data_IF_715931098209
#
_entry.id   IF_715931098209
#
_cell.length_a   1.000
_cell.length_b   1.000
_cell.length_c   1.000
_cell.angle_alpha   90.00
_cell.angle_beta   90.00
_cell.angle_gamma   90.00
#
_symmetry.space_group_name_H-M   'P 1'
#
loop_
_entity.id
_entity.type
_entity.pdbx_description
1 polymer ?
#
# COMPACT_ATOMS: atom_id res chain seq x y z
N UNK A 1 -15.70 0.12 -29.26
CA UNK A 1 -16.28 0.18 -28.25
C UNK A 1 -16.04 -0.82 -26.86
N UNK A 2 -14.53 -1.01 -27.00
CA UNK A 2 -13.61 -2.20 -25.96
C UNK A 2 -12.48 -1.88 -25.59
N UNK A 3 -12.32 -0.53 -25.26
CA UNK A 3 -11.13 -0.11 -23.94
C UNK A 3 -11.83 0.35 -22.91
N UNK A 4 -13.01 0.89 -23.07
CA UNK A 4 -13.75 1.69 -22.03
C UNK A 4 -14.32 0.86 -20.62
N UNK A 5 -14.51 -0.55 -21.23
CA UNK A 5 -15.27 -1.24 -20.13
C UNK A 5 -13.78 -2.12 -19.21
N UNK A 6 -12.69 -1.96 -19.69
CA UNK A 6 -11.29 -3.02 -19.48
C UNK A 6 -11.42 -1.36 -17.98
N UNK A 7 -11.53 -0.13 -18.58
CA UNK A 7 -10.89 0.54 -17.01
C UNK A 7 -11.56 1.14 -16.32
N UNK A 8 -13.12 0.87 -16.44
CA UNK A 8 -14.15 0.55 -15.74
C UNK A 8 -14.24 -0.96 -14.33
N UNK A 9 -14.02 -1.24 -15.01
CA UNK A 9 -13.65 -2.98 -14.61
C UNK A 9 -12.73 -3.07 -13.59
N UNK A 10 -11.21 -2.31 -14.22
CA UNK A 10 -9.80 -2.34 -13.00
C UNK A 10 -9.88 -1.27 -11.95
N UNK A 11 -10.19 -0.04 -12.50
CA UNK A 11 -11.04 1.02 -11.83
C UNK A 11 -11.92 -0.03 -10.34
N UNK A 12 -13.42 -0.20 -10.70
CA UNK A 12 -13.42 -1.31 -9.74
C UNK A 12 -13.12 -2.02 -8.65
N UNK A 13 -12.44 -2.86 -9.19
CA UNK A 13 -12.04 -3.89 -8.88
C UNK A 13 -10.57 -3.61 -7.63
N UNK A 14 -9.81 -2.33 -8.49
CA UNK A 14 -9.18 -1.52 -7.36
C UNK A 14 -9.11 -0.74 -6.50
N UNK A 15 -10.68 -0.28 -6.90
CA UNK A 15 -11.37 0.17 -5.21
C UNK A 15 -12.36 -0.98 -4.53
N UNK A 16 -11.88 -2.44 -4.54
CA UNK A 16 -12.47 -3.57 -4.13
C UNK A 16 -11.28 -4.11 -3.09
N UNK A 17 -9.83 -3.96 -3.54
CA UNK A 17 -8.68 -5.25 -3.34
C UNK A 17 -7.86 -3.81 -2.94
N UNK A 18 -7.83 -3.02 -3.58
CA UNK A 18 -6.75 -1.87 -3.23
C UNK A 18 -6.71 -1.28 -1.72
N UNK A 19 -7.68 -2.04 -0.71
CA UNK A 19 -7.99 -1.47 0.72
C UNK A 19 -7.16 -1.70 1.20
N UNK A 20 -6.83 -0.92 2.34
CA UNK A 20 -5.90 -0.95 3.44
C UNK A 20 -6.66 -2.48 4.29
N UNK A 21 -5.93 -3.07 4.64
CA UNK A 21 -6.34 -4.58 5.34
C UNK A 21 -5.91 -4.02 6.78
N UNK A 22 -6.62 -4.14 7.61
CA UNK A 22 -6.00 -4.39 9.15
C UNK A 22 -7.26 -5.05 9.57
N UNK A 23 -6.74 -6.70 9.69
CA UNK A 23 -7.62 -7.62 10.33
C UNK A 23 -7.11 -7.78 11.89
N UNK A 24 -7.91 -7.72 13.23
CA UNK A 24 -7.28 -7.86 14.49
C UNK A 24 -6.26 -9.19 14.54
N UNK A 25 -6.56 -10.07 13.50
CA UNK A 25 -5.77 -11.36 13.72
C UNK A 25 -5.14 -11.49 12.93
N UNK A 26 -4.54 -10.32 12.52
CA UNK A 26 -3.47 -10.01 11.33
C UNK A 26 -1.90 -9.95 11.95
N UNK A 27 -0.97 -11.14 11.94
CA UNK A 27 0.17 -11.13 12.76
C UNK A 27 1.16 -9.82 12.09
N UNK A 28 0.52 -9.40 10.57
CA UNK A 28 1.23 -8.27 9.98
C UNK A 28 0.94 -7.14 9.71
N UNK A 29 -0.05 -6.53 10.98
CA UNK A 29 -0.74 -5.58 11.24
C UNK A 29 -1.42 -4.67 9.71
N UNK A 30 -1.38 -3.53 10.37
CA UNK A 30 -2.27 -2.71 9.07
C UNK A 30 -1.06 -2.34 7.73
N UNK A 31 -1.62 -2.69 7.15
CA UNK A 31 -1.10 -3.16 5.18
C UNK A 31 -1.65 -2.20 4.41
N UNK A 32 -1.18 -1.35 3.90
CA UNK A 32 -1.32 -1.14 2.41
C UNK A 32 -0.55 -0.59 1.10
N UNK A 33 -0.78 -1.36 0.08
CA UNK A 33 -0.03 -1.62 -0.95
C UNK A 33 1.13 -2.25 -0.69
N UNK A 34 0.70 -3.72 0.02
CA UNK A 34 1.91 -4.81 0.56
C UNK A 34 2.85 -4.26 1.49
N UNK A 35 2.92 -3.02 1.79
CA UNK A 35 3.38 -2.08 2.76
C UNK A 35 3.18 -2.32 4.21
N UNK A 36 3.57 -3.21 5.23
CA UNK A 36 3.56 -3.23 6.61
C UNK A 36 3.56 -1.92 7.51
N UNK A 37 2.97 -1.41 8.37
CA UNK A 37 3.28 -0.20 9.27
C UNK A 37 4.73 -0.03 9.56
N UNK A 38 5.31 -1.67 9.64
CA UNK A 38 6.87 -1.56 10.46
C UNK A 38 7.83 -0.95 9.15
N UNK A 39 7.21 -1.42 7.85
CA UNK A 39 8.10 -0.46 6.68
C UNK A 39 8.07 0.54 6.63
N UNK A 40 6.65 1.16 6.39
CA UNK A 40 6.15 2.61 6.40
C UNK A 40 7.20 3.28 7.90
N UNK A 41 6.94 3.02 8.79
CA UNK A 41 8.08 3.31 10.19
C UNK A 41 9.43 3.55 10.22
N UNK A 42 9.85 2.92 9.01
CA UNK A 42 11.13 2.25 8.61
C UNK A 42 11.88 3.42 7.49
N UNK A 43 10.90 3.68 6.46
CA UNK A 43 11.54 4.37 5.23
C UNK A 43 10.72 5.54 5.13
N UNK A 44 9.86 5.81 5.85
CA UNK A 44 9.04 7.38 5.64
C UNK A 44 9.02 7.94 6.87
N UNK A 45 8.04 7.39 8.22
CA UNK A 45 7.62 8.00 9.24
C UNK A 45 7.72 7.32 9.91
N UNK A 46 9.13 7.04 11.16
CA UNK A 46 9.48 6.75 12.38
C UNK A 46 7.73 6.68 13.03
N UNK A 47 6.98 7.63 13.61
CA UNK A 47 5.91 7.52 14.56
C UNK A 47 4.70 7.03 13.77
N UNK A 48 4.95 6.66 12.49
CA UNK A 48 3.44 6.57 11.71
C UNK A 48 2.28 5.76 12.35
N UNK A 49 1.16 5.95 12.13
CA UNK A 49 -0.07 5.20 12.41
C UNK A 49 -0.65 4.12 11.32
N UNK A 50 -1.67 3.19 12.25
CA UNK A 50 -2.53 2.85 10.81
C UNK A 50 -3.46 3.53 10.37
N UNK A 51 -3.63 4.59 10.37
CA UNK A 51 -4.15 5.90 9.35
C UNK A 51 -2.97 6.26 8.61
N UNK A 52 -2.00 6.60 8.88
CA UNK A 52 -0.73 6.95 8.20
C UNK A 52 -1.11 5.98 6.84
N UNK A 53 -0.66 4.65 7.42
CA UNK A 53 -0.34 3.47 5.89
C UNK A 53 -1.82 3.44 5.50
N UNK A 54 -2.74 3.73 6.06
CA UNK A 54 -4.18 3.79 5.41
C UNK A 54 -4.12 4.75 3.92
N UNK A 55 -4.11 6.55 4.96
CA UNK A 55 -3.70 7.62 3.54
C UNK A 55 -2.11 7.72 2.91
N UNK A 56 -1.27 6.86 2.63
CA UNK A 56 -0.40 6.36 1.82
C UNK A 56 -0.43 6.89 0.68
N UNK A 57 0.29 7.49 0.01
CA UNK A 57 0.38 7.53 -1.17
C UNK A 57 1.73 6.58 -2.04
N UNK A 58 0.83 6.53 -3.23
CA UNK A 58 1.34 5.67 -4.22
C UNK A 58 2.82 5.74 -4.27
N UNK A 59 3.27 7.14 -4.39
CA UNK A 59 4.56 7.96 -4.56
C UNK A 59 5.48 7.47 -3.47
N UNK A 60 4.65 7.33 -1.91
CA UNK A 60 5.71 7.17 -1.00
C UNK A 60 5.88 5.58 -1.08
N UNK A 61 4.85 4.17 -1.15
CA UNK A 61 4.94 2.91 -1.53
C UNK A 61 6.48 2.84 -2.43
N UNK A 62 6.13 3.63 -4.07
CA UNK A 62 7.29 3.20 -4.73
C UNK A 62 8.56 3.61 -4.07
N UNK A 63 8.76 4.49 -3.19
CA UNK A 63 9.86 5.10 -2.63
C UNK A 63 10.18 3.59 -1.64
N UNK A 64 9.37 3.14 -0.87
CA UNK A 64 10.21 2.30 0.14
C UNK A 64 10.38 1.08 -0.61
N UNK A 65 9.46 0.72 -2.06
CA UNK A 65 10.14 -0.28 -2.81
C UNK A 65 11.52 -0.54 -3.14
N UNK A 66 11.60 1.03 -3.53
CA UNK A 66 13.05 0.83 -4.25
C UNK A 66 13.75 1.11 -3.23
N UNK A 67 14.09 1.48 -2.00
CA UNK A 67 14.60 0.78 -0.92
C UNK A 67 15.05 -0.32 -0.39
N UNK A 68 13.98 -0.42 -0.51
CA UNK A 68 13.80 -1.97 0.69
C UNK A 68 14.38 -3.10 -0.47
N UNK A 69 13.75 -3.16 -1.80
CA UNK A 69 14.27 -4.08 -2.76
C UNK A 69 15.07 -4.13 -4.27
N UNK A 70 15.12 -2.39 -4.31
CA UNK A 70 16.60 -1.89 -4.91
C UNK A 70 17.84 -1.47 -4.72
N UNK A 71 17.74 -0.64 -3.70
CA UNK A 71 19.37 -0.19 -3.38
C UNK A 71 19.66 -1.11 -2.14
N UNK A 72 19.06 -2.55 -1.96
CA UNK A 72 19.39 -3.53 -1.27
C UNK A 72 20.02 -4.37 -1.73
N UNK A 73 20.65 -4.70 -3.50
CA UNK A 73 21.63 -4.84 -3.86
C UNK A 73 23.05 -4.32 -3.90
#
# INVERSE_FOLDING_TARGET
MSADCYAESIRRLLASEGGYVNHPSDPGGPTNFGITLRDYRRYVKADATAADVRAMRVEEAKAIYREKYWNAM
#
